data_IF_151314248474
#
_entry.id   IF_151314248474
#
_cell.length_a   1.000
_cell.length_b   1.000
_cell.length_c   1.000
_cell.angle_alpha   90.00
_cell.angle_beta   90.00
_cell.angle_gamma   90.00
#
_symmetry.space_group_name_H-M   'P 1'
#
loop_
_entity.id
_entity.type
_entity.pdbx_description
1 polymer ?
#
# COMPACT_ATOMS: atom_id res chain seq x y z
N UNK A 1 16.26 -19.11 15.38
CA UNK A 1 15.64 -18.71 13.72
C UNK A 1 15.72 -17.87 14.34
N UNK A 2 15.73 -16.57 13.28
CA UNK A 2 14.54 -15.36 13.54
C UNK A 2 12.93 -15.82 13.15
N UNK A 3 11.96 -15.80 13.68
CA UNK A 3 10.73 -16.00 13.19
C UNK A 3 10.86 -15.48 12.07
N UNK A 4 9.98 -15.76 11.23
CA UNK A 4 9.28 -15.08 9.76
C UNK A 4 8.00 -13.95 10.13
N UNK A 5 8.23 -13.29 9.10
CA UNK A 5 6.82 -12.10 9.36
C UNK A 5 6.10 -12.20 8.35
N UNK A 6 4.74 -12.72 7.87
CA UNK A 6 4.04 -12.66 6.89
C UNK A 6 3.90 -11.28 6.33
N UNK A 7 4.10 -11.14 4.72
CA UNK A 7 4.20 -9.54 4.38
C UNK A 7 2.45 -9.65 3.52
N UNK A 8 1.97 -8.40 3.33
CA UNK A 8 1.07 -8.03 1.92
C UNK A 8 2.03 -7.27 0.71
N UNK A 9 1.95 -7.77 -0.02
CA UNK A 9 2.76 -6.77 -1.25
C UNK A 9 2.12 -6.11 -1.59
N UNK A 10 2.59 -4.89 -2.22
CA UNK A 10 1.34 -3.73 -2.66
C UNK A 10 1.66 -3.28 -3.83
N UNK A 11 1.05 -3.18 -4.91
CA UNK A 11 1.29 -2.03 -5.83
C UNK A 11 1.16 -0.75 -5.48
N UNK A 12 1.35 0.13 -6.38
CA UNK A 12 1.40 1.35 -5.67
C UNK A 12 0.08 1.77 -6.69
N UNK A 13 0.02 2.20 -7.91
CA UNK A 13 -1.16 2.97 -8.66
C UNK A 13 -1.98 1.91 -8.98
N UNK A 14 -3.13 2.54 -8.62
CA UNK A 14 -4.44 1.65 -8.62
C UNK A 14 -4.70 0.52 -7.67
N UNK A 15 -3.70 0.52 -6.56
CA UNK A 15 -3.60 -0.04 -5.23
C UNK A 15 -4.06 0.71 -4.33
N UNK A 16 -2.96 1.50 -3.99
CA UNK A 16 -2.82 2.67 -2.99
C UNK A 16 -3.17 3.82 -3.45
N UNK A 17 -2.98 4.09 -4.50
CA UNK A 17 -3.50 5.95 -5.05
C UNK A 17 -4.48 5.47 -6.55
N UNK A 18 -5.52 6.36 -6.77
CA UNK A 18 -6.05 6.21 -7.95
C UNK A 18 -5.00 6.35 -9.26
N UNK A 19 -4.69 5.71 -9.89
CA UNK A 19 -4.01 5.63 -11.10
C UNK A 19 -4.58 6.34 -12.26
N UNK A 20 -4.18 7.75 -11.57
CA UNK A 20 -4.50 8.95 -12.94
C UNK A 20 -3.59 9.15 -13.94
N UNK A 21 -2.45 7.74 -14.63
CA UNK A 21 -1.67 8.14 -15.47
C UNK A 21 -0.52 8.80 -15.19
N UNK A 22 0.38 8.61 -14.70
CA UNK A 22 2.28 8.83 -14.53
C UNK A 22 1.64 9.81 -13.58
N UNK A 23 1.05 9.01 -12.30
CA UNK A 23 1.18 9.98 -10.88
C UNK A 23 2.59 10.34 -10.69
N UNK A 24 3.22 11.11 -10.35
CA UNK A 24 4.33 12.03 -9.65
C UNK A 24 4.19 12.86 -8.94
N UNK A 25 3.83 13.67 -9.13
CA UNK A 25 3.14 15.16 -8.54
C UNK A 25 2.19 14.75 -6.72
N UNK A 26 2.50 15.30 -6.15
CA UNK A 26 1.48 15.12 -4.17
C UNK A 26 0.23 15.55 -4.79
N UNK A 27 0.00 16.63 -5.36
CA UNK A 27 -1.19 16.99 -5.92
C UNK A 27 -1.67 16.07 -6.66
N UNK A 28 -1.34 15.52 -7.27
CA UNK A 28 -1.54 14.27 -8.14
C UNK A 28 -2.00 13.31 -7.83
N UNK A 29 -1.41 12.51 -6.17
CA UNK A 29 -1.82 11.74 -5.53
C UNK A 29 -2.98 11.68 -4.50
N UNK A 30 -4.06 10.69 -5.27
CA UNK A 30 -5.25 10.07 -4.31
C UNK A 30 -5.26 9.11 -3.82
N UNK A 31 -5.26 8.72 -3.10
CA UNK A 31 -5.35 7.70 -1.65
C UNK A 31 -7.06 7.23 -2.29
N UNK A 32 -6.90 5.58 -2.54
CA UNK A 32 -8.57 4.94 -2.81
C UNK A 32 -9.39 4.93 -1.83
N UNK A 33 -10.41 4.90 -1.38
CA UNK A 33 -11.70 5.65 -0.28
C UNK A 33 -10.75 4.17 0.48
N UNK A 34 -10.60 4.24 1.57
CA UNK A 34 -10.82 3.28 2.69
C UNK A 34 -9.31 2.64 2.65
N UNK A 35 -8.43 2.95 1.97
CA UNK A 35 -6.84 2.08 1.92
C UNK A 35 -6.30 1.85 2.88
N UNK A 36 -5.69 3.46 3.62
CA UNK A 36 -5.45 3.71 4.80
C UNK A 36 -5.92 2.70 5.86
N UNK A 37 -6.81 3.35 6.12
CA UNK A 37 -7.90 1.83 7.58
C UNK A 37 -7.38 0.64 7.01
N UNK A 38 -7.50 -0.08 5.85
CA UNK A 38 -7.31 -1.37 5.50
C UNK A 38 -5.56 -1.40 5.89
N UNK A 39 -5.12 -0.68 5.34
CA UNK A 39 -3.48 -1.06 5.68
C UNK A 39 -2.87 -0.72 7.08
N UNK A 40 -3.44 -0.33 8.16
CA UNK A 40 -4.11 -0.22 8.93
C UNK A 40 -3.96 -1.30 10.25
N UNK A 41 -5.02 -1.36 9.34
CA UNK A 41 -5.28 -2.88 9.83
C UNK A 41 -4.61 -3.89 9.75
N UNK A 42 -4.22 -4.21 8.80
CA UNK A 42 -3.47 -4.97 8.02
C UNK A 42 -2.26 -5.55 9.50
N UNK A 43 -1.18 -3.76 9.68
CA UNK A 43 -0.63 -3.98 10.20
C UNK A 43 -0.81 -4.13 11.81
N UNK A 44 -1.96 -3.80 12.07
CA UNK A 44 -2.80 -4.55 13.48
C UNK A 44 -2.73 -5.74 13.96
N UNK A 45 -2.96 -6.77 12.24
CA UNK A 45 -3.19 -8.02 12.49
C UNK A 45 -1.54 -8.73 12.22
N UNK A 46 -0.69 -8.14 12.24
CA UNK A 46 0.78 -8.59 12.13
C UNK A 46 1.38 -8.96 10.68
N UNK A 47 1.04 -8.12 10.02
CA UNK A 47 1.51 -7.99 8.80
C UNK A 47 2.60 -7.06 8.32
N UNK A 48 3.84 -7.67 7.94
CA UNK A 48 4.50 -6.77 7.20
C UNK A 48 3.96 -5.84 6.16
N UNK A 49 3.89 -4.76 5.65
CA UNK A 49 3.53 -4.10 4.21
C UNK A 49 4.49 -3.36 3.34
N UNK A 50 4.48 -4.21 2.25
CA UNK A 50 5.65 -3.52 1.75
C UNK A 50 5.16 -3.21 0.02
N UNK A 51 5.45 -2.01 -0.29
CA UNK A 51 5.15 -1.42 -1.84
C UNK A 51 6.24 -2.09 -2.89
N UNK A 52 5.76 -2.73 -3.58
CA UNK A 52 6.52 -3.56 -4.64
C UNK A 52 5.51 -2.45 -6.52
N UNK A 53 5.83 -1.68 -6.99
CA UNK A 53 5.68 -0.73 -8.13
C UNK A 53 7.06 -0.68 -8.85
N UNK A 54 6.49 -1.25 -10.43
CA UNK A 54 7.37 -1.18 -11.90
C UNK A 54 7.83 0.21 -11.92
#
# INVERSE_FOLDING_TARGET
MAKSVPAIFLDRDGTINVDHGYVHEIDAFEFIDGVIDAMRELKKMGYALVVVTN
#
